data_IF_235189529528
#
_entry.id   IF_235189529528
#
_cell.length_a   1.000
_cell.length_b   1.000
_cell.length_c   1.000
_cell.angle_alpha   90.00
_cell.angle_beta   90.00
_cell.angle_gamma   90.00
#
_symmetry.space_group_name_H-M   'P 1'
#
loop_
_entity.id
_entity.type
_entity.pdbx_description
1 polymer ?
#
# COMPACT_ATOMS: atom_id res chain seq x y z
N UNK A 1 -4.40 42.50 -53.77
CA UNK A 1 -4.90 41.30 -53.73
C UNK A 1 -4.28 40.28 -52.96
N UNK A 2 -4.35 39.51 -52.20
CA UNK A 2 -3.77 37.62 -51.80
C UNK A 2 -2.35 37.76 -51.87
N UNK A 3 -1.92 37.51 -51.22
CA UNK A 3 -1.40 35.93 -50.78
C UNK A 3 0.17 35.33 -51.05
N UNK A 4 1.00 35.12 -50.14
CA UNK A 4 0.83 34.72 -48.96
C UNK A 4 2.09 33.98 -48.20
N UNK A 5 1.98 33.58 -47.41
CA UNK A 5 2.62 32.78 -45.99
C UNK A 5 4.29 32.39 -45.74
N UNK A 6 4.65 33.49 -44.89
CA UNK A 6 6.03 33.36 -44.71
C UNK A 6 6.01 32.26 -43.11
N UNK A 7 7.19 31.19 -43.34
CA UNK A 7 7.41 30.19 -41.86
C UNK A 7 8.82 30.40 -41.88
N UNK A 8 9.09 30.55 -41.11
CA UNK A 8 10.62 30.00 -40.13
C UNK A 8 10.05 30.19 -38.92
N UNK A 9 11.52 29.35 -37.84
CA UNK A 9 11.24 29.48 -36.80
C UNK A 9 10.51 28.54 -35.53
N UNK A 10 10.61 27.28 -35.64
CA UNK A 10 10.62 26.23 -35.04
C UNK A 10 10.25 27.15 -33.06
N UNK A 11 9.27 27.50 -33.01
CA UNK A 11 8.40 27.07 -31.60
C UNK A 11 8.76 25.64 -30.80
N UNK A 12 9.04 25.55 -29.17
CA UNK A 12 8.87 26.12 -28.53
C UNK A 12 8.64 25.51 -27.10
N UNK A 13 9.03 26.33 -26.21
CA UNK A 13 9.17 25.52 -24.27
C UNK A 13 7.83 26.18 -23.64
N UNK A 14 6.92 25.15 -23.71
CA UNK A 14 5.66 25.31 -22.38
C UNK A 14 6.14 24.65 -21.81
N UNK A 15 5.96 24.58 -20.48
CA UNK A 15 5.95 24.46 -19.16
C UNK A 15 4.35 24.61 -18.98
N UNK A 16 3.43 23.78 -18.54
CA UNK A 16 2.31 24.13 -18.26
C UNK A 16 1.74 23.82 -16.96
N UNK A 17 1.77 25.30 -15.87
CA UNK A 17 1.39 24.98 -14.68
C UNK A 17 -0.23 25.98 -14.76
N UNK A 18 -1.11 25.18 -14.75
CA UNK A 18 -2.13 25.94 -14.66
C UNK A 18 -2.38 25.81 -12.84
N UNK A 19 -2.55 27.23 -12.51
CA UNK A 19 -3.18 27.79 -10.88
C UNK A 19 -3.36 29.01 -11.04
N UNK A 20 -4.45 29.33 -10.62
CA UNK A 20 -5.16 30.25 -10.33
C UNK A 20 -4.62 31.39 -10.01
N UNK A 21 -4.83 32.75 -10.63
CA UNK A 21 -4.23 34.29 -10.60
C UNK A 21 -5.30 34.99 -9.54
N UNK A 22 -5.02 35.78 -8.52
CA UNK A 22 -5.90 36.61 -7.12
C UNK A 22 -4.21 37.31 -7.11
N UNK A 23 -3.99 38.07 -7.64
CA UNK A 23 -4.16 39.81 -7.51
C UNK A 23 -2.85 40.32 -6.90
N UNK A 24 -2.03 41.06 -7.28
CA UNK A 24 -1.17 41.86 -7.07
C UNK A 24 0.55 41.57 -7.51
N UNK A 25 0.73 42.23 -8.46
CA UNK A 25 1.67 42.64 -9.45
C UNK A 25 3.22 43.20 -8.68
N UNK A 26 4.20 42.64 -8.86
CA UNK A 26 5.30 43.30 -9.05
C UNK A 26 6.67 42.41 -10.04
N UNK A 27 7.50 42.70 -10.97
CA UNK A 27 8.50 42.02 -11.54
C UNK A 27 9.68 43.30 -11.21
N UNK A 28 10.40 42.31 -11.09
CA UNK A 28 12.14 42.62 -11.19
C UNK A 28 12.79 41.73 -11.72
N UNK A 29 13.54 41.24 -13.02
CA UNK A 29 13.85 40.85 -13.95
C UNK A 29 15.45 39.89 -13.80
N UNK A 30 15.61 39.07 -13.34
CA UNK A 30 17.09 38.76 -13.40
C UNK A 30 17.49 38.42 -15.05
N UNK A 31 18.56 39.13 -15.27
CA UNK A 31 19.14 38.57 -16.37
C UNK A 31 20.12 38.13 -15.67
N UNK A 32 20.41 36.66 -17.05
CA UNK A 32 21.34 35.42 -16.79
C UNK A 32 21.96 35.87 -18.25
N UNK A 33 23.17 36.45 -18.76
CA UNK A 33 24.07 36.12 -19.44
C UNK A 33 24.63 34.85 -19.33
N UNK A 34 25.23 34.01 -20.51
CA UNK A 34 25.44 32.97 -20.27
C UNK A 34 27.28 33.32 -20.88
N UNK A 35 28.01 32.83 -20.09
CA UNK A 35 29.16 33.00 -19.80
C UNK A 35 30.38 31.68 -19.80
N UNK A 36 30.91 31.36 -20.94
CA UNK A 36 32.01 29.90 -21.36
C UNK A 36 33.08 29.89 -20.54
N UNK A 37 33.63 28.82 -20.33
CA UNK A 37 34.78 28.58 -19.81
C UNK A 37 35.29 29.00 -18.68
N UNK A 38 36.81 28.21 -17.78
CA UNK A 38 36.51 27.15 -17.32
C UNK A 38 37.52 27.14 -15.64
N UNK A 39 37.57 26.30 -15.11
CA UNK A 39 38.41 26.65 -13.93
C UNK A 39 37.75 27.03 -12.66
N UNK A 40 37.87 26.43 -11.07
CA UNK A 40 37.76 27.02 -9.80
C UNK A 40 37.21 27.65 -9.10
N UNK A 41 36.69 27.39 -8.20
CA UNK A 41 36.76 28.01 -6.85
C UNK A 41 35.93 29.58 -6.65
N UNK A 42 34.80 29.07 -5.98
CA UNK A 42 34.08 30.40 -5.02
C UNK A 42 33.38 30.24 -3.92
N UNK A 43 34.37 30.25 -2.91
CA UNK A 43 34.32 30.61 -1.12
C UNK A 43 32.81 31.35 -1.56
N UNK A 44 31.77 30.76 -0.47
CA UNK A 44 30.97 32.30 0.23
C UNK A 44 31.46 32.02 1.94
N UNK A 45 31.58 33.55 2.24
CA UNK A 45 32.04 33.62 3.49
C UNK A 45 30.47 34.77 3.72
N UNK A 46 30.17 34.43 5.11
CA UNK A 46 28.68 34.39 5.73
C UNK A 46 27.93 35.99 5.67
N UNK A 47 27.10 36.46 5.24
CA UNK A 47 26.33 37.42 6.87
C UNK A 47 25.10 36.83 7.42
N UNK A 48 24.83 36.75 8.72
CA UNK A 48 23.94 36.11 9.23
C UNK A 48 22.70 37.38 9.36
N UNK A 49 21.71 37.51 9.15
CA UNK A 49 20.79 38.49 9.40
C UNK A 49 19.62 37.77 9.87
N UNK A 50 19.28 38.20 10.97
CA UNK A 50 18.32 37.78 11.91
C UNK A 50 16.48 38.08 11.26
N UNK A 51 15.72 37.04 10.62
CA UNK A 51 14.39 36.93 10.88
C UNK A 51 13.74 35.28 10.94
N UNK A 52 13.00 35.57 11.63
CA UNK A 52 11.92 34.57 11.97
C UNK A 52 11.90 33.23 11.16
N UNK A 53 11.70 32.22 12.03
CA UNK A 53 11.76 30.97 12.06
C UNK A 53 10.34 30.68 11.65
N UNK A 54 9.71 30.57 10.59
CA UNK A 54 8.31 30.26 10.21
C UNK A 54 8.89 28.57 9.78
N UNK A 55 8.15 28.19 10.41
CA UNK A 55 8.15 26.46 10.95
C UNK A 55 7.96 26.00 9.49
N UNK A 56 8.24 25.91 8.48
CA UNK A 56 7.43 25.11 7.23
C UNK A 56 6.96 23.92 7.97
N UNK A 57 6.15 23.52 8.47
CA UNK A 57 4.56 22.76 8.95
C UNK A 57 4.26 22.31 7.52
N UNK A 58 4.82 20.93 7.65
CA UNK A 58 4.35 20.11 6.47
C UNK A 58 3.38 19.62 6.82
N UNK A 59 2.03 20.65 6.43
CA UNK A 59 0.52 19.92 6.31
C UNK A 59 0.79 18.53 5.80
N UNK A 60 0.32 17.71 6.75
CA UNK A 60 0.00 15.76 6.28
C UNK A 60 -1.36 16.45 6.39
N UNK A 61 -2.40 16.66 5.50
CA UNK A 61 -3.18 16.80 5.20
C UNK A 61 -3.83 15.11 5.60
N UNK A 62 -3.95 14.53 6.69
CA UNK A 62 -4.79 13.61 7.05
C UNK A 62 -6.25 13.25 6.08
N UNK A 63 -6.15 13.06 5.08
CA UNK A 63 -7.20 12.16 4.20
C UNK A 63 -8.64 11.32 4.86
N UNK A 64 -8.94 11.71 5.76
CA UNK A 64 -10.42 11.29 6.09
C UNK A 64 -11.04 11.71 4.89
N UNK A 65 -10.77 10.48 4.11
CA UNK A 65 -11.79 10.85 3.28
C UNK A 65 -13.36 9.79 3.64
N UNK A 66 -14.20 10.23 4.57
CA UNK A 66 -14.91 8.84 5.15
C UNK A 66 -16.31 8.79 4.36
N UNK A 67 -16.44 9.25 2.95
CA UNK A 67 -16.97 9.39 2.54
C UNK A 67 -17.28 8.08 1.02
N UNK A 68 -15.88 7.69 1.14
CA UNK A 68 -15.75 7.01 -0.41
C UNK A 68 -15.56 5.01 0.30
N UNK A 69 -15.94 5.52 1.27
CA UNK A 69 -15.58 3.93 1.78
C UNK A 69 -16.48 3.07 1.84
N UNK A 70 -17.74 3.05 1.22
CA UNK A 70 -18.59 2.28 1.24
C UNK A 70 -19.09 1.83 -0.01
N UNK A 71 -17.70 1.03 -0.48
CA UNK A 71 -17.49 -0.04 -1.47
C UNK A 71 -17.53 -1.03 -1.35
N UNK A 72 -18.63 -1.76 -1.50
CA UNK A 72 -18.47 -3.72 -1.78
C UNK A 72 -17.32 -3.87 -2.81
N UNK A 73 -16.15 -4.77 -1.69
CA UNK A 73 -15.62 -5.14 -1.85
C UNK A 73 -15.32 -6.09 -3.65
N UNK A 74 -15.01 -5.67 -4.71
CA UNK A 74 -15.02 -6.30 -5.74
C UNK A 74 -13.61 -6.84 -6.38
N UNK A 75 -13.19 -7.70 -5.14
CA UNK A 75 -11.26 -7.60 -5.49
C UNK A 75 -11.10 -8.97 -5.85
N UNK A 76 -10.50 -9.54 -7.26
CA UNK A 76 -9.28 -10.71 -6.78
C UNK A 76 -7.88 -10.38 -6.72
N UNK A 77 -7.23 -11.59 -6.33
CA UNK A 77 -5.96 -11.71 -6.12
C UNK A 77 -5.17 -13.04 -5.92
N UNK A 78 -3.71 -12.90 -6.54
CA UNK A 78 -3.40 -14.13 -7.12
C UNK A 78 -3.33 -15.03 -5.69
N UNK A 79 -3.27 -16.08 -5.56
CA UNK A 79 -3.21 -17.30 -3.92
C UNK A 79 -2.68 -18.55 -4.75
N UNK A 80 -2.13 -19.14 -3.75
CA UNK A 80 -1.70 -20.55 -4.04
C UNK A 80 -2.16 -21.56 -2.83
N UNK A 81 -3.45 -21.97 -3.40
CA UNK A 81 -4.24 -23.01 -2.20
C UNK A 81 -2.99 -23.85 -1.91
N UNK A 82 -3.25 -24.11 -0.38
CA UNK A 82 -2.77 -25.37 0.39
C UNK A 82 -3.23 -27.10 0.00
N UNK A 83 -2.35 -27.55 -0.50
CA UNK A 83 -2.70 -28.63 -0.93
C UNK A 83 -1.13 -29.64 -0.07
N UNK A 84 -1.90 -30.86 0.58
CA UNK A 84 -0.57 -32.00 0.99
C UNK A 84 0.05 -31.99 0.20
N UNK A 85 0.81 -31.67 -1.23
CA UNK A 85 2.12 -31.65 -2.01
C UNK A 85 2.58 -30.42 -2.19
N UNK A 86 1.88 -29.49 -1.50
CA UNK A 86 2.87 -28.11 -1.41
C UNK A 86 2.84 -27.57 -0.15
N UNK A 87 3.10 -28.79 0.99
CA UNK A 87 3.39 -28.14 2.50
C UNK A 87 4.96 -27.67 2.47
N UNK A 88 5.72 -28.01 2.32
CA UNK A 88 6.51 -28.11 2.14
C UNK A 88 7.79 -26.82 1.32
N UNK A 89 8.07 -25.81 1.92
CA UNK A 89 8.46 -24.49 1.27
C UNK A 89 9.16 -24.54 0.34
N UNK A 90 9.77 -25.69 -0.07
CA UNK A 90 10.42 -25.35 -1.66
C UNK A 90 9.38 -26.66 -2.77
N UNK A 91 8.28 -27.05 -1.91
CA UNK A 91 6.91 -27.59 -2.93
C UNK A 91 6.59 -26.40 -3.72
N UNK A 92 6.26 -26.74 -5.38
CA UNK A 92 5.54 -25.52 -6.07
C UNK A 92 4.06 -25.99 -5.98
N UNK A 93 3.53 -24.83 -5.57
CA UNK A 93 1.61 -24.78 -6.12
C UNK A 93 1.40 -24.20 -7.28
N UNK A 94 0.22 -24.22 -8.05
CA UNK A 94 -0.25 -23.50 -8.73
C UNK A 94 -1.03 -22.33 -8.64
N UNK A 95 -0.56 -21.42 -8.73
CA UNK A 95 -1.35 -20.46 -8.62
C UNK A 95 -2.87 -19.92 -9.07
N UNK A 96 -3.95 -19.54 -8.34
CA UNK A 96 -5.14 -19.14 -8.90
C UNK A 96 -5.75 -18.44 -8.93
N UNK A 97 -6.73 -17.68 -9.19
CA UNK A 97 -7.86 -16.54 -9.18
C UNK A 97 -8.42 -16.60 -7.87
N UNK A 98 -8.20 -15.86 -6.48
CA UNK A 98 -8.52 -15.95 -5.11
C UNK A 98 -9.55 -14.42 -4.74
N UNK A 99 -10.95 -15.15 -5.32
CA UNK A 99 -12.41 -14.38 -5.52
C UNK A 99 -12.61 -13.42 -3.99
N UNK A 100 -12.10 -12.96 -4.04
CA UNK A 100 -12.52 -11.98 -2.36
C UNK A 100 -13.97 -11.52 -1.90
N UNK A 101 -14.47 -11.41 -2.96
CA UNK A 101 -16.32 -10.54 -2.91
C UNK A 101 -17.01 -12.08 -2.61
N UNK A 102 -16.53 -13.00 -3.35
CA UNK A 102 -17.27 -14.38 -3.46
C UNK A 102 -17.02 -14.69 -1.69
N UNK A 103 -15.62 -14.64 -1.16
CA UNK A 103 -15.19 -16.11 -0.65
C UNK A 103 -15.38 -14.80 1.17
N UNK A 104 -15.39 -14.03 1.17
CA UNK A 104 -15.43 -12.64 2.42
C UNK A 104 -17.07 -12.68 2.38
N UNK A 105 -18.03 -12.92 1.46
CA UNK A 105 -19.36 -12.99 2.10
C UNK A 105 -19.80 -13.19 3.23
N UNK A 106 -20.29 -12.64 4.01
CA UNK A 106 -21.40 -12.64 5.29
C UNK A 106 -19.66 -12.85 6.22
N UNK A 107 -18.61 -12.53 6.32
CA UNK A 107 -17.22 -12.72 7.08
C UNK A 107 -17.19 -10.72 7.96
N UNK A 108 -16.77 -11.26 8.44
CA UNK A 108 -15.22 -10.65 9.35
C UNK A 108 -14.01 -10.55 9.00
N UNK A 109 -13.25 -9.88 8.41
CA UNK A 109 -11.96 -9.85 7.27
C UNK A 109 -11.56 -8.98 8.45
N UNK A 110 -10.12 -9.11 8.44
CA UNK A 110 -8.87 -8.25 8.86
C UNK A 110 -7.75 -8.23 7.43
N UNK A 111 -7.88 -7.13 7.10
CA UNK A 111 -6.92 -7.05 5.80
C UNK A 111 -5.24 -6.48 6.48
N UNK A 112 -4.03 -6.74 6.44
CA UNK A 112 -3.31 -5.95 6.40
C UNK A 112 -2.31 -5.95 5.56
N UNK A 113 -1.70 -4.64 4.75
CA UNK A 113 -0.79 -5.13 3.79
C UNK A 113 0.69 -4.27 4.41
N UNK A 114 1.34 -4.75 3.18
CA UNK A 114 3.01 -4.27 3.70
C UNK A 114 3.42 -4.14 2.35
N UNK A 115 4.51 -3.51 2.24
CA UNK A 115 5.50 -3.06 1.03
C UNK A 115 6.07 -4.42 0.21
N UNK A 116 6.62 -5.16 1.19
CA UNK A 116 6.99 -6.96 0.52
C UNK A 116 7.52 -7.72 1.06
N UNK A 117 6.89 -9.07 1.04
CA UNK A 117 7.65 -10.11 1.91
C UNK A 117 9.06 -9.82 1.69
N UNK A 118 9.18 -10.79 3.05
CA UNK A 118 10.94 -10.84 4.00
C UNK A 118 12.08 -9.49 3.84
N UNK A 119 10.98 -8.73 3.50
CA UNK A 119 11.66 -7.13 4.40
C UNK A 119 11.97 -7.23 5.94
N UNK A 120 12.61 -6.25 6.12
CA UNK A 120 13.18 -5.82 7.62
C UNK A 120 11.78 -5.95 8.44
N UNK A 121 10.81 -4.35 8.46
CA UNK A 121 10.00 -4.01 9.16
C UNK A 121 9.07 -5.63 9.18
N UNK A 122 8.46 -5.47 7.44
CA UNK A 122 7.47 -6.44 7.87
C UNK A 122 7.38 -7.95 8.63
N UNK A 123 8.56 -8.63 8.32
CA UNK A 123 8.66 -9.84 8.85
C UNK A 123 9.56 -9.52 10.54
N UNK A 124 9.71 -9.17 10.63
CA UNK A 124 9.99 -8.57 11.96
C UNK A 124 9.15 -8.19 13.40
N UNK A 125 8.16 -7.41 12.80
CA UNK A 125 6.91 -7.01 13.57
C UNK A 125 5.73 -7.02 13.32
N UNK A 126 5.33 -6.76 11.71
CA UNK A 126 3.84 -6.59 11.37
C UNK A 126 3.80 -7.99 10.98
N UNK A 127 3.97 -8.87 10.10
CA UNK A 127 3.11 -10.04 10.55
C UNK A 127 3.50 -10.72 11.60
N UNK A 128 4.43 -11.01 12.63
CA UNK A 128 4.49 -11.61 13.83
C UNK A 128 3.36 -10.86 14.71
N UNK A 129 3.04 -9.72 14.60
CA UNK A 129 2.05 -9.40 15.37
C UNK A 129 1.00 -9.44 15.67
N UNK A 130 0.57 -10.02 14.13
CA UNK A 130 -0.27 -10.96 14.10
C UNK A 130 -0.74 -12.22 14.10
N UNK A 131 0.06 -12.84 14.31
CA UNK A 131 0.17 -14.13 14.55
C UNK A 131 0.22 -14.37 15.97
N UNK A 132 0.77 -13.54 16.56
CA UNK A 132 0.60 -13.55 18.14
C UNK A 132 -0.78 -13.26 18.74
N UNK A 133 -1.27 -12.26 17.60
CA UNK A 133 -2.98 -11.56 18.04
C UNK A 133 -4.18 -12.54 17.37
N UNK A 134 -3.93 -13.31 16.71
CA UNK A 134 -5.07 -14.51 16.15
C UNK A 134 -6.14 -15.12 17.12
N UNK A 135 -5.69 -15.51 18.56
CA UNK A 135 -6.38 -15.65 19.46
C UNK A 135 -7.70 -14.53 19.97
N UNK A 136 -6.73 -13.43 20.27
CA UNK A 136 -7.24 -12.41 20.60
C UNK A 136 -8.52 -11.66 19.47
N UNK A 137 -8.41 -11.99 18.06
CA UNK A 137 -8.79 -11.70 16.55
C UNK A 137 -9.89 -12.63 16.22
N UNK A 138 -9.75 -13.74 16.99
CA UNK A 138 -10.74 -14.70 17.14
C UNK A 138 -12.00 -14.42 17.80
N UNK A 139 -11.63 -13.99 18.93
CA UNK A 139 -12.54 -13.53 20.26
C UNK A 139 -13.55 -12.37 19.56
N UNK A 140 -12.71 -11.54 18.76
CA UNK A 140 -13.59 -10.07 18.17
C UNK A 140 -14.68 -10.68 16.78
N UNK A 141 -14.58 -12.02 16.97
CA UNK A 141 -15.26 -12.84 16.08
C UNK A 141 -14.53 -12.67 14.57
N UNK A 142 -13.26 -12.29 14.29
CA UNK A 142 -12.69 -12.20 12.69
C UNK A 142 -12.85 -13.89 12.64
N UNK A 143 -13.24 -13.81 10.99
CA UNK A 143 -12.94 -14.95 10.66
C UNK A 143 -12.00 -15.06 9.71
N UNK A 144 -11.44 -14.20 9.32
CA UNK A 144 -10.27 -14.46 8.05
C UNK A 144 -9.51 -12.93 8.47
N UNK A 145 -7.71 -13.51 8.49
CA UNK A 145 -6.72 -12.48 8.73
C UNK A 145 -6.09 -12.67 6.92
N UNK A 146 -6.22 -11.45 6.00
CA UNK A 146 -5.55 -11.43 4.72
C UNK A 146 -4.73 -10.54 4.41
N UNK A 147 -3.36 -10.80 4.67
CA UNK A 147 -2.02 -10.52 4.50
C UNK A 147 -1.75 -10.24 3.02
N UNK A 148 -1.41 -8.88 2.89
CA UNK A 148 -1.35 -8.54 0.97
C UNK A 148 -0.25 -8.17 0.85
N UNK A 149 0.59 -8.31 -0.27
CA UNK A 149 1.61 -7.58 -0.76
C UNK A 149 1.63 -7.72 -2.41
N UNK A 150 3.00 -6.84 -2.64
CA UNK A 150 3.32 -6.83 -4.37
C UNK A 150 3.59 -8.09 -5.04
N UNK A 151 4.18 -8.69 -3.68
CA UNK A 151 4.67 -10.11 -4.38
C UNK A 151 4.14 -11.15 -4.67
N UNK A 152 4.46 -11.41 -5.54
CA UNK A 152 3.59 -12.79 -6.52
C UNK A 152 3.46 -13.89 -5.93
N UNK A 153 2.06 -15.05 -5.99
CA UNK A 153 1.49 -15.82 -5.49
C UNK A 153 2.78 -16.30 -4.99
N UNK A 154 3.76 -17.17 -5.28
CA UNK A 154 5.31 -17.93 -5.05
C UNK A 154 5.73 -17.58 -3.73
N UNK A 155 5.67 -16.14 -3.81
CA UNK A 155 6.53 -15.96 -2.80
C UNK A 155 5.88 -15.26 -1.80
N UNK A 156 4.35 -15.34 -1.65
CA UNK A 156 3.70 -15.07 -0.78
C UNK A 156 3.16 -15.94 0.15
N UNK A 157 3.24 -17.20 -0.60
CA UNK A 157 2.88 -18.87 -0.47
C UNK A 157 4.61 -19.12 0.56
N UNK A 158 5.08 -19.23 -0.10
CA UNK A 158 6.63 -19.39 0.48
C UNK A 158 7.02 -18.70 1.72
N UNK A 159 6.34 -17.14 2.31
CA UNK A 159 6.36 -16.21 3.32
C UNK A 159 5.59 -17.02 4.28
N UNK A 160 4.36 -17.25 4.03
CA UNK A 160 3.98 -17.89 4.67
C UNK A 160 4.07 -19.10 5.41
N UNK A 161 4.61 -20.14 4.40
CA UNK A 161 5.35 -21.22 5.46
C UNK A 161 6.75 -21.14 6.01
N UNK A 162 7.29 -20.15 5.17
CA UNK A 162 8.17 -19.40 6.33
C UNK A 162 8.88 -19.28 7.62
N UNK A 163 6.98 -18.40 7.97
CA UNK A 163 6.79 -18.04 9.14
C UNK A 163 5.49 -19.09 10.15
N UNK A 164 5.68 -20.25 9.65
CA UNK A 164 5.22 -21.15 10.26
C UNK A 164 3.62 -21.21 10.12
N UNK A 165 3.15 -20.96 9.05
CA UNK A 165 2.00 -20.87 8.70
C UNK A 165 1.85 -22.61 7.78
N UNK A 166 0.95 -22.91 8.74
CA UNK A 166 0.64 -24.77 7.55
C UNK A 166 -0.66 -24.32 6.87
N UNK A 167 -0.44 -25.87 6.27
CA UNK A 167 -1.83 -25.79 5.18
C UNK A 167 -3.04 -25.60 5.98
N UNK A 168 -3.69 -26.56 7.56
CA UNK A 168 -4.21 -26.11 7.95
C UNK A 168 -5.19 -24.83 8.43
N UNK A 169 -4.46 -23.70 8.94
CA UNK A 169 -4.23 -22.61 8.87
C UNK A 169 -4.86 -21.68 7.68
N UNK A 170 -4.52 -22.13 7.04
CA UNK A 170 -5.11 -21.34 5.57
C UNK A 170 -6.40 -21.76 4.91
N UNK A 171 -6.82 -22.85 5.74
CA UNK A 171 -8.34 -23.40 4.89
C UNK A 171 -9.57 -22.58 5.40
N UNK A 172 -9.82 -22.04 4.07
CA UNK A 172 -11.31 -21.64 3.72
C UNK A 172 -12.17 -22.90 2.90
N UNK A 173 -13.38 -22.46 2.90
CA UNK A 173 -14.32 -23.50 2.57
C UNK A 173 -13.88 -24.02 1.14
N UNK A 174 -13.33 -23.27 0.39
CA UNK A 174 -12.80 -24.02 -0.82
C UNK A 174 -11.66 -24.88 -1.39
N UNK A 175 -11.29 -25.42 -0.56
CA UNK A 175 -10.43 -26.86 -0.55
C UNK A 175 -10.82 -27.97 0.16
N UNK A 176 -11.38 -29.09 -1.32
CA UNK A 176 -11.86 -30.41 -0.96
C UNK A 176 -10.70 -31.26 -0.14
N UNK A 177 -9.46 -30.74 -0.45
CA UNK A 177 -8.12 -32.14 0.05
C UNK A 177 -7.89 -31.80 1.27
N UNK A 178 -8.53 -30.65 2.57
CA UNK A 178 -8.66 -30.34 3.39
C UNK A 178 -9.24 -30.44 4.69
N UNK A 179 -9.88 -31.66 5.02
CA UNK A 179 -10.86 -31.94 5.68
C UNK A 179 -10.67 -31.23 7.13
N UNK A 180 -9.79 -30.76 7.55
CA UNK A 180 -9.69 -30.68 9.19
C UNK A 180 -9.30 -28.48 9.22
N UNK A 181 -10.04 -27.93 9.36
CA UNK A 181 -9.83 -26.77 9.72
C UNK A 181 -9.43 -26.80 11.55
N UNK A 182 -8.29 -26.31 12.05
CA UNK A 182 -8.22 -26.19 13.64
C UNK A 182 -9.28 -25.38 13.83
N UNK A 183 -10.01 -25.87 14.97
CA UNK A 183 -11.24 -25.33 15.32
C UNK A 183 -11.13 -23.31 15.80
N UNK A 184 -10.36 -23.10 16.42
CA UNK A 184 -10.14 -22.07 17.11
C UNK A 184 -9.15 -20.98 16.56
N UNK A 185 -8.73 -20.83 15.52
CA UNK A 185 -8.23 -19.28 14.83
C UNK A 185 -8.94 -18.94 13.50
N UNK A 186 -8.74 -17.56 13.27
CA UNK A 186 -9.55 -17.12 12.64
C UNK A 186 -8.36 -17.91 11.01
N UNK A 187 -9.20 -17.80 9.21
CA UNK A 187 -8.21 -18.15 8.29
C UNK A 187 -7.15 -17.44 7.60
N UNK A 188 -5.83 -17.79 8.08
CA UNK A 188 -4.78 -17.00 7.45
C UNK A 188 -4.57 -17.04 6.04
N UNK A 189 -4.80 -16.10 5.40
CA UNK A 189 -4.68 -15.59 3.92
C UNK A 189 -2.83 -14.82 3.42
N UNK A 190 -2.51 -15.37 2.36
CA UNK A 190 -1.12 -14.93 2.21
C UNK A 190 -1.58 -14.28 0.56
N UNK A 191 -2.00 -13.29 0.21
CA UNK A 191 -2.73 -13.19 -0.80
C UNK A 191 -1.57 -11.89 -1.86
N UNK A 192 -1.50 -12.34 -3.43
CA UNK A 192 -0.51 -11.18 -4.32
C UNK A 192 -1.33 -10.05 -4.30
N UNK A 193 -1.14 -9.19 -4.21
CA UNK A 193 -1.88 -8.18 -5.39
C UNK A 193 -1.14 -7.38 -6.12
N UNK A 194 -0.30 -8.03 -6.95
CA UNK A 194 1.29 -8.14 -8.08
C UNK A 194 1.14 -6.88 -8.82
N UNK A 195 -0.30 -6.82 -9.44
CA UNK A 195 -1.01 -5.52 -10.35
C UNK A 195 -1.34 -4.22 -10.23
N UNK A 196 -0.58 -4.08 -8.11
CA UNK A 196 -1.62 -3.19 -7.19
C UNK A 196 -3.11 -3.30 -7.37
N UNK A 197 -3.79 -3.96 -8.52
CA UNK A 197 -5.56 -3.84 -8.56
C UNK A 197 -6.21 -3.03 -7.35
N UNK A 198 -5.78 -3.45 -6.13
CA UNK A 198 -6.33 -3.39 -4.54
C UNK A 198 -5.82 -2.02 -3.94
N UNK A 199 -4.41 -2.09 -4.02
CA UNK A 199 -3.84 -0.85 -3.23
C UNK A 199 -4.23 0.57 -3.88
N UNK A 200 -4.35 -0.24 -5.52
CA UNK A 200 -4.59 1.40 -6.33
C UNK A 200 -6.51 2.10 -6.38
N UNK A 201 -7.04 1.24 -5.80
CA UNK A 201 -8.30 1.99 -4.91
C UNK A 201 -8.34 3.07 -4.25
N UNK A 202 -7.35 2.93 -3.41
CA UNK A 202 -7.47 3.26 -2.46
C UNK A 202 -6.34 4.91 -2.59
N UNK A 203 -5.35 4.86 -3.53
CA UNK A 203 -3.97 5.43 -4.07
C UNK A 203 -2.90 4.99 -2.67
N UNK A 204 -3.12 3.61 -2.01
CA UNK A 204 -2.29 3.11 -1.27
C UNK A 204 -1.02 2.39 -1.44
N UNK A 205 0.03 3.06 -2.36
CA UNK A 205 1.08 2.65 -2.60
C UNK A 205 2.02 2.97 -2.21
N UNK A 206 3.20 2.55 -2.42
CA UNK A 206 4.24 2.94 -2.02
C UNK A 206 5.84 2.81 -3.40
N UNK A 207 4.98 3.47 -4.34
CA UNK A 207 6.03 3.77 -5.47
C UNK A 207 5.14 2.04 -6.40
N UNK A 208 6.26 1.62 -6.46
CA UNK A 208 5.54 0.23 -7.44
C UNK A 208 5.00 -0.61 -6.49
N UNK A 209 5.25 -0.69 -5.41
CA UNK A 209 4.34 -1.78 -4.26
C UNK A 209 3.48 -1.01 -3.44
N UNK A 210 2.64 -2.09 -2.95
CA UNK A 210 1.98 -2.11 -2.18
C UNK A 210 1.76 -1.02 -0.72
N UNK A 211 1.15 -0.20 -0.49
CA UNK A 211 1.56 0.59 0.57
C UNK A 211 1.34 -0.26 2.12
N UNK A 212 1.76 0.42 3.51
CA UNK A 212 2.00 0.14 4.55
C UNK A 212 0.15 0.54 5.07
N UNK A 213 -0.78 -0.40 5.06
CA UNK A 213 -2.06 -0.54 5.61
C UNK A 213 -2.82 -1.34 6.63
N UNK A 214 -3.77 -1.15 6.85
CA UNK A 214 -4.91 -1.81 7.24
C UNK A 214 -6.44 -2.26 7.32
N UNK A 215 -6.86 -2.71 6.93
CA UNK A 215 -8.40 -2.42 6.56
C UNK A 215 -9.29 -3.59 7.73
N UNK A 216 -10.59 -3.36 7.87
CA UNK A 216 -11.22 -4.14 9.05
C UNK A 216 -12.99 -3.77 7.77
N UNK A 217 -13.07 -5.25 7.26
CA UNK A 217 -14.26 -5.47 6.20
C UNK A 217 -15.57 -6.25 7.43
N UNK A 218 -16.47 -5.54 7.68
CA UNK A 218 -17.88 -6.69 8.22
C UNK A 218 -18.79 -6.96 7.18
N UNK A 219 -19.00 -7.79 6.91
CA UNK A 219 -20.39 -8.20 6.22
C UNK A 219 -20.50 -7.41 5.03
N UNK A 220 -19.42 -7.50 3.90
CA UNK A 220 -18.71 -6.98 2.96
C UNK A 220 -18.30 -5.34 3.20
N UNK A 221 -19.11 -4.27 4.27
CA UNK A 221 -18.46 -3.04 4.53
C UNK A 221 -17.20 -3.34 4.95
N UNK A 222 -16.35 -1.62 4.56
CA UNK A 222 -15.30 -1.23 5.26
C UNK A 222 -15.61 -0.58 6.46
N UNK A 223 -15.15 -1.26 7.54
CA UNK A 223 -15.21 -0.41 8.59
C UNK A 223 -14.61 0.27 9.70
N UNK A 224 -13.09 -0.28 8.89
CA UNK A 224 -11.82 0.68 9.70
C UNK A 224 -10.87 0.63 8.47
N UNK A 225 -9.81 1.59 8.06
CA UNK A 225 -8.93 1.57 7.05
C UNK A 225 -8.46 3.19 7.25
N UNK A 226 -6.66 2.66 7.56
CA UNK A 226 -5.84 3.46 7.75
C UNK A 226 -4.69 2.81 7.60
N UNK A 227 -3.67 4.19 6.64
CA UNK A 227 -2.48 3.76 5.76
C UNK A 227 -1.74 4.59 6.71
N UNK A 228 -0.41 3.87 6.74
CA UNK A 228 0.88 4.36 7.76
C UNK A 228 1.65 5.51 7.02
N UNK A 229 1.70 6.64 7.98
CA UNK A 229 2.34 7.64 7.52
C UNK A 229 3.74 7.81 6.77
N UNK A 230 4.56 6.67 7.62
CA UNK A 230 5.83 6.62 7.73
C UNK A 230 6.10 4.78 7.56
N UNK A 231 7.21 4.37 7.83
CA UNK A 231 7.79 3.14 7.34
C UNK A 231 7.41 2.53 8.67
N UNK A 232 7.17 2.89 10.21
CA UNK A 232 6.96 2.20 10.93
C UNK A 232 5.39 1.35 10.99
N UNK A 233 5.09 0.81 11.99
CA UNK A 233 4.15 0.00 11.89
C UNK A 233 2.77 0.53 13.29
N UNK A 234 2.42 1.13 13.09
CA UNK A 234 1.67 1.60 14.14
C UNK A 234 -0.42 1.40 13.91
N UNK A 235 -1.04 2.23 12.55
CA UNK A 235 -2.27 2.37 12.81
C UNK A 235 -2.56 1.04 11.81
N UNK A 236 -1.41 0.50 11.25
CA UNK A 236 -1.90 -1.01 10.52
C UNK A 236 -1.40 -2.20 11.18
N UNK A 237 -1.04 -2.03 12.44
CA UNK A 237 -0.45 -3.06 13.59
C UNK A 237 -1.75 -3.59 13.97
N UNK A 238 -1.58 -4.89 14.55
CA UNK A 238 -2.43 -6.01 15.05
C UNK A 238 -3.10 -4.96 16.16
N UNK A 239 -2.27 -4.43 17.05
CA UNK A 239 -2.99 -3.59 18.61
C UNK A 239 -3.37 -2.84 18.01
N UNK A 240 -3.16 -1.43 17.15
CA UNK A 240 -3.95 -0.92 16.67
C UNK A 240 -5.49 -1.01 16.09
N UNK A 241 -5.40 -2.50 15.03
CA UNK A 241 -6.62 -3.01 14.36
C UNK A 241 -7.46 -3.77 15.45
N UNK A 242 -7.05 -4.42 16.71
CA UNK A 242 -7.70 -5.12 17.55
C UNK A 242 -8.52 -3.55 18.22
N UNK A 243 -8.13 -2.96 19.02
CA UNK A 243 -8.71 -1.14 19.09
C UNK A 243 -10.07 -1.16 18.00
N UNK A 244 -10.31 -1.39 16.82
CA UNK A 244 -11.23 -1.49 16.40
C UNK A 244 -12.43 -2.15 16.45
N UNK A 245 -12.14 -3.25 16.38
CA UNK A 245 -12.63 -4.80 16.83
C UNK A 245 -14.04 -4.52 17.54
#
# INVERSE_FOLDING_TARGET
MRNGSFLTTIDESYLYMEACSGVGASWEGIYISKVKYPIDIFLFLFTSSTSTSTTSSYSQHSNKHPNKLKRHINQNFGWIPPTPENEDIKACGIPITYNASKEWANKKVVIFSLPGAFTPTCSASHLPGYIAKLPALREKGVDVVATIAYNDPFVMSAWGKANGIHNEDIVSSLHPSISQKPANLPTQLFLSDSDLSFSKLFGWTAGERTGRYALIIDNGKIVYAEIEPGREVTVSGADAVLSKL
#
